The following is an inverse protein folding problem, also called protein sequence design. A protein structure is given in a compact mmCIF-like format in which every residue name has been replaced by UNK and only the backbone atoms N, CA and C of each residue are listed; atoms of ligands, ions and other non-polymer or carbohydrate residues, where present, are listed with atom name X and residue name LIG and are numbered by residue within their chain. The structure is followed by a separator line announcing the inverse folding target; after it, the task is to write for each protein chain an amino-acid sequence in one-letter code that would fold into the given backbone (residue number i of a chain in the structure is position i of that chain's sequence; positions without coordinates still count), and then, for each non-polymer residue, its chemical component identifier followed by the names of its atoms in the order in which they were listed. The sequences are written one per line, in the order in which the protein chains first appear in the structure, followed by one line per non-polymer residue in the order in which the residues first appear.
data_IF_297345013616
#
_entry.id   IF_297345013616
#
_cell.length_a   1.000
_cell.length_b   1.000
_cell.length_c   1.000
_cell.angle_alpha   90.00
_cell.angle_beta   90.00
_cell.angle_gamma   90.00
#
_symmetry.space_group_name_H-M   'P 1'
#
loop_
_entity.id
_entity.type
_entity.pdbx_description
1 polymer ?
#
# COMPACT_ATOMS: atom_id res chain seq x y z
N UNK A 1 11.19 16.44 -13.15
CA UNK A 1 9.57 16.29 -12.88
C UNK A 1 8.67 15.44 -13.66
N UNK A 2 8.94 14.46 -14.05
CA UNK A 2 7.96 13.71 -14.95
C UNK A 2 6.80 12.91 -14.70
N UNK A 3 7.40 11.82 -13.88
CA UNK A 3 7.02 10.61 -13.65
C UNK A 3 5.59 10.93 -12.43
N UNK A 4 5.66 11.87 -11.79
CA UNK A 4 4.62 12.19 -10.78
C UNK A 4 3.91 12.93 -11.28
N UNK A 5 3.79 13.87 -11.93
CA UNK A 5 3.13 14.85 -12.79
C UNK A 5 2.31 14.38 -13.92
N UNK A 6 3.12 12.61 -14.78
CA UNK A 6 2.50 12.22 -15.55
C UNK A 6 1.12 10.87 -14.88
N UNK A 7 1.69 10.81 -13.50
CA UNK A 7 0.77 9.73 -12.59
C UNK A 7 -0.59 10.93 -12.23
N UNK A 8 0.22 11.98 -12.00
CA UNK A 8 -0.97 13.26 -11.22
C UNK A 8 -2.28 13.15 -12.21
N UNK A 9 -2.00 13.64 -13.52
CA UNK A 9 -2.66 13.57 -14.88
C UNK A 9 -3.33 12.22 -15.08
N UNK A 10 -2.62 11.36 -15.24
CA UNK A 10 -3.74 9.84 -14.96
C UNK A 10 -4.83 9.68 -13.73
N UNK A 11 -4.37 9.76 -12.69
CA UNK A 11 -5.20 10.30 -11.48
C UNK A 11 -6.95 11.07 -12.11
N UNK A 12 -6.73 12.08 -12.43
CA UNK A 12 -6.87 13.16 -12.71
C UNK A 12 -7.97 12.69 -13.88
N UNK A 13 -7.17 12.01 -14.71
CA UNK A 13 -8.19 12.07 -15.73
C UNK A 13 -9.09 10.57 -15.91
N UNK A 14 -8.55 9.85 -14.54
CA UNK A 14 -9.70 8.47 -14.55
C UNK A 14 -10.60 9.10 -13.44
N UNK A 15 -10.81 9.97 -12.77
CA UNK A 15 -11.49 10.55 -11.88
C UNK A 15 -13.02 10.09 -12.04
N UNK A 16 -13.64 9.22 -11.57
CA UNK A 16 -15.20 8.96 -11.63
C UNK A 16 -15.80 7.87 -12.58
N UNK A 17 -14.11 6.94 -13.04
CA UNK A 17 -14.47 5.46 -13.55
C UNK A 17 -14.42 4.35 -12.53
N UNK A 18 -14.89 3.65 -13.08
CA UNK A 18 -14.84 2.34 -11.85
C UNK A 18 -13.62 1.90 -11.46
N UNK A 19 -12.44 2.36 -12.47
CA UNK A 19 -11.02 2.35 -12.49
C UNK A 19 -10.27 3.14 -11.22
N UNK A 20 -11.29 4.59 -11.11
CA UNK A 20 -10.27 5.22 -9.88
C UNK A 20 -9.91 4.62 -8.55
N UNK A 21 -10.13 3.52 -7.99
CA UNK A 21 -9.93 3.20 -7.03
C UNK A 21 -8.57 2.94 -7.11
N UNK A 22 -8.25 1.82 -8.53
CA UNK A 22 -7.36 1.25 -8.93
C UNK A 22 -5.94 2.29 -9.00
N UNK A 23 -6.40 3.23 -9.61
CA UNK A 23 -5.44 4.26 -10.50
C UNK A 23 -4.71 5.34 -9.06
N UNK A 24 -6.14 5.14 -8.03
CA UNK A 24 -5.11 5.99 -6.96
C UNK A 24 -4.96 5.16 -6.00
N UNK A 25 -4.94 4.28 -5.84
CA UNK A 25 -4.03 2.79 -5.12
C UNK A 25 -3.15 3.00 -5.45
N UNK A 26 -2.27 2.87 -6.79
CA UNK A 26 -1.01 2.89 -7.57
C UNK A 26 -0.47 4.20 -7.17
N UNK A 27 -1.21 5.16 -7.37
CA UNK A 27 -0.65 6.72 -7.52
C UNK A 27 -0.07 7.28 -5.86
N UNK A 28 -1.09 6.56 -4.91
CA UNK A 28 -0.79 6.62 -3.56
C UNK A 28 0.33 6.37 -2.87
N UNK A 29 0.25 4.39 -3.73
CA UNK A 29 1.47 4.09 -3.18
C UNK A 29 2.86 3.88 -4.00
N UNK A 30 3.03 4.64 -4.86
CA UNK A 30 4.30 4.85 -5.00
C UNK A 30 4.58 6.90 -4.87
N UNK A 31 3.75 7.43 -4.64
CA UNK A 31 3.86 8.80 -4.28
C UNK A 31 3.07 9.52 -3.53
N UNK A 32 3.71 10.58 -2.21
CA UNK A 32 3.14 11.21 -1.34
C UNK A 32 2.18 12.04 -2.04
N UNK A 33 0.97 12.45 -1.42
CA UNK A 33 0.54 13.35 -1.83
C UNK A 33 1.01 15.03 -1.60
N UNK A 34 0.58 15.57 -2.51
CA UNK A 34 1.46 16.90 -2.76
C UNK A 34 0.44 17.97 -2.20
N UNK A 35 -0.28 17.41 -1.39
CA UNK A 35 -0.74 18.59 -0.09
C UNK A 35 0.03 18.96 0.89
N UNK A 36 0.54 20.21 1.06
CA UNK A 36 1.21 20.76 2.18
C UNK A 36 -0.24 21.17 3.35
N UNK A 37 0.12 21.23 4.61
CA UNK A 37 -0.52 21.83 5.77
C UNK A 37 -0.35 23.05 5.23
N UNK A 38 -1.72 23.86 4.95
CA UNK A 38 -1.67 25.43 4.73
C UNK A 38 -2.57 25.79 6.04
N UNK A 39 -2.01 25.99 7.16
CA UNK A 39 -1.99 26.53 8.25
C UNK A 39 -0.92 26.91 9.44
N UNK A 40 -1.48 27.72 10.49
CA UNK A 40 -0.35 27.92 10.96
C UNK A 40 -0.27 26.46 12.34
N UNK A 41 0.71 26.10 12.30
CA UNK A 41 0.49 24.93 13.41
C UNK A 41 1.82 24.50 14.33
N UNK A 42 1.87 24.36 15.28
CA UNK A 42 3.00 24.44 16.40
C UNK A 42 4.11 23.51 16.00
N UNK A 43 3.71 22.18 15.57
CA UNK A 43 4.92 21.43 14.66
C UNK A 43 4.34 20.59 13.68
N UNK A 44 4.90 20.67 12.52
CA UNK A 44 4.55 20.18 10.98
C UNK A 44 5.56 18.77 11.15
N UNK A 45 4.63 17.67 11.13
CA UNK A 45 5.18 16.47 11.17
C UNK A 45 5.24 16.12 9.19
N UNK A 46 6.19 15.46 8.86
CA UNK A 46 6.30 14.75 7.67
C UNK A 46 5.81 13.63 7.72
N UNK A 47 4.55 13.19 8.15
CA UNK A 47 3.75 11.92 8.51
C UNK A 47 3.59 11.74 6.65
N UNK A 48 3.86 10.03 6.55
CA UNK A 48 3.52 9.80 5.06
C UNK A 48 3.24 8.39 6.38
N UNK A 49 2.19 8.37 6.57
CA UNK A 49 0.98 7.13 7.74
C UNK A 49 1.09 6.14 6.25
N UNK A 50 0.44 6.21 5.07
CA UNK A 50 0.17 5.71 4.73
C UNK A 50 1.42 5.04 3.49
N UNK A 51 2.05 5.24 3.48
CA UNK A 51 3.62 4.45 3.34
C UNK A 51 4.27 3.98 4.12
N UNK A 52 3.94 4.28 5.22
CA UNK A 52 4.32 3.45 6.47
C UNK A 52 3.61 2.09 6.38
N UNK A 53 2.62 2.29 6.79
CA UNK A 53 1.75 1.09 6.45
C UNK A 53 1.97 0.39 5.38
N UNK A 54 1.98 0.57 4.37
CA UNK A 54 2.09 -0.05 3.25
C UNK A 54 3.08 -1.13 2.71
N UNK A 55 4.23 -0.41 3.70
CA UNK A 55 5.69 -1.02 4.04
C UNK A 55 5.51 -2.19 4.99
N UNK A 56 4.67 -2.10 5.95
CA UNK A 56 4.69 -2.87 7.02
C UNK A 56 3.79 -4.03 6.51
N UNK A 57 2.60 -4.02 5.31
CA UNK A 57 2.13 -4.80 5.22
C UNK A 57 2.99 -5.67 4.40
N UNK A 58 3.90 -5.20 3.23
CA UNK A 58 4.53 -5.93 2.58
C UNK A 58 5.98 -6.60 2.87
N UNK A 59 5.70 -6.27 4.48
CA UNK A 59 6.83 -7.34 5.15
C UNK A 59 6.21 -8.10 5.73
N UNK A 60 5.09 -8.23 5.79
CA UNK A 60 4.29 -9.17 6.46
C UNK A 60 3.92 -10.20 5.70
N UNK A 61 3.59 -10.00 3.98
CA UNK A 61 3.50 -11.23 2.83
C UNK A 61 4.03 -12.54 3.22
N UNK A 62 5.74 -12.09 3.48
CA UNK A 62 6.38 -13.47 3.19
C UNK A 62 6.48 -14.57 4.69
N UNK A 63 6.04 -13.98 5.76
CA UNK A 63 4.91 -14.09 7.24
C UNK A 63 4.39 -15.00 7.18
N UNK A 64 3.04 -14.42 6.28
CA UNK A 64 1.66 -15.39 5.73
C UNK A 64 1.94 -15.89 4.83
N UNK A 65 2.95 -16.11 3.94
CA UNK A 65 3.11 -17.32 3.13
C UNK A 65 4.12 -18.80 3.67
N UNK A 66 4.80 -17.98 4.73
CA UNK A 66 5.29 -19.20 5.43
C UNK A 66 4.34 -19.74 6.55
N UNK A 67 3.41 -18.66 7.08
CA UNK A 67 2.34 -19.38 8.15
C UNK A 67 1.67 -20.26 7.58
N UNK A 68 0.87 -20.40 6.44
CA UNK A 68 -0.52 -21.22 5.84
C UNK A 68 0.51 -22.05 5.46
N UNK A 69 2.20 -22.38 4.90
CA UNK A 69 2.70 -23.38 4.33
C UNK A 69 2.90 -24.07 5.75
N UNK A 70 3.44 -23.30 6.73
CA UNK A 70 3.39 -24.50 8.25
C UNK A 70 2.59 -24.93 8.73
N UNK A 71 0.98 -24.42 8.66
CA UNK A 71 -0.07 -24.71 9.22
C UNK A 71 -0.98 -25.52 8.73
N UNK A 72 -0.57 -25.51 7.18
CA UNK A 72 -0.41 -27.12 6.49
C UNK A 72 0.01 -27.85 6.32
N UNK A 73 1.52 -27.73 6.43
CA UNK A 73 2.43 -29.28 6.85
C UNK A 73 1.97 -29.27 8.06
N UNK A 74 1.60 -28.65 9.11
CA UNK A 74 1.32 -29.58 10.45
C UNK A 74 -0.05 -30.21 10.79
N UNK A 75 -1.02 -29.90 10.13
CA UNK A 75 -2.12 -30.30 9.43
C UNK A 75 -1.55 -31.84 9.18
N UNK A 76 -1.03 -32.01 7.68
CA UNK A 76 -0.75 -32.83 7.67
C UNK A 76 -0.43 -34.08 7.86
N UNK A 77 0.93 -33.79 8.53
CA UNK A 77 1.62 -34.70 10.17
C UNK A 77 0.96 -34.93 10.39
N UNK A 78 -0.20 -34.24 11.41
CA UNK A 78 -0.98 -34.65 12.41
C UNK A 78 -2.04 -35.82 12.09
N UNK A 79 -2.83 -35.71 10.43
CA UNK A 79 -3.79 -36.93 10.00
C UNK A 79 -2.82 -37.95 9.21
N UNK A 80 -1.35 -37.97 9.45
CA UNK A 80 -1.02 -39.13 8.86
C UNK A 80 -1.00 -39.18 7.33
N UNK A 81 -1.32 -37.79 6.86
CA UNK A 81 -1.01 -38.47 5.13
C UNK A 81 0.64 -37.94 4.50
N UNK A 82 1.44 -37.14 5.34
CA UNK A 82 3.12 -37.46 5.05
C UNK A 82 3.62 -37.83 6.52
#
# INVERSE_FOLDING_TARGET
MGLKENLHNLKEKYKGTKMAPAFNAIHTFLYLPNETTHGGTHIKAADDLKRTMNIVIMALIPCLIFGMFNAGYQHYLATGEI
#
